data_IF_172563298108
#
_entry.id   IF_172563298108
#
_cell.length_a   1.000
_cell.length_b   1.000
_cell.length_c   1.000
_cell.angle_alpha   90.00
_cell.angle_beta   90.00
_cell.angle_gamma   90.00
#
_symmetry.space_group_name_H-M   'P 1'
#
loop_
_entity.id
_entity.type
_entity.pdbx_description
1 polymer ?
#
# COMPACT_ATOMS: atom_id res chain seq x y z
N UNK A 1 45.54 -3.69 35.39
CA UNK A 1 44.02 -3.89 35.01
C UNK A 1 43.49 -2.51 34.67
N UNK A 2 43.03 -2.54 33.36
CA UNK A 2 42.23 -1.21 32.52
C UNK A 2 41.09 -1.98 31.43
N UNK A 3 40.08 -2.48 32.08
CA UNK A 3 39.06 -2.72 30.75
C UNK A 3 38.67 -1.55 29.70
N UNK A 4 39.08 -2.64 28.36
CA UNK A 4 39.01 -2.11 27.56
C UNK A 4 37.28 -1.60 27.40
N UNK A 5 36.35 -0.74 27.29
CA UNK A 5 34.86 -1.01 27.27
C UNK A 5 34.88 -0.59 25.53
N UNK A 6 34.56 -1.23 24.77
CA UNK A 6 33.98 -1.45 23.16
C UNK A 6 32.17 -1.49 23.30
N UNK A 7 32.54 -0.12 22.96
CA UNK A 7 31.00 0.63 22.54
C UNK A 7 30.90 0.05 21.74
N UNK A 8 29.85 -0.49 21.26
CA UNK A 8 29.16 -0.95 20.07
C UNK A 8 28.30 -0.08 19.59
N UNK A 9 29.02 1.01 18.41
CA UNK A 9 28.23 1.87 17.96
C UNK A 9 27.37 1.40 16.94
N UNK A 10 26.10 0.87 17.61
CA UNK A 10 24.92 0.36 16.45
C UNK A 10 24.87 1.58 15.37
N UNK A 11 25.37 0.89 14.13
CA UNK A 11 25.37 2.06 13.24
C UNK A 11 23.34 1.71 12.80
N UNK A 12 22.77 2.85 12.53
CA UNK A 12 20.97 2.58 12.33
C UNK A 12 21.24 2.21 10.36
N UNK A 13 20.60 0.80 10.59
CA UNK A 13 20.50 0.19 9.52
C UNK A 13 20.04 1.01 8.99
N UNK A 14 20.76 0.99 7.67
CA UNK A 14 20.42 2.13 6.44
C UNK A 14 18.82 1.41 6.32
N UNK A 15 17.87 2.31 5.84
CA UNK A 15 16.01 1.65 5.44
C UNK A 15 16.71 0.97 4.67
N UNK A 16 16.00 -0.58 4.19
CA UNK A 16 15.91 -1.49 3.15
C UNK A 16 15.08 -0.57 2.52
N UNK A 17 15.74 -0.12 1.25
CA UNK A 17 14.75 0.85 0.28
C UNK A 17 13.59 -0.23 -0.28
N UNK A 18 12.36 0.26 0.31
CA UNK A 18 11.27 -0.64 -0.70
C UNK A 18 11.07 -0.83 -1.79
N UNK A 19 10.89 -1.88 -2.75
CA UNK A 19 10.70 -1.47 -3.65
C UNK A 19 9.40 -1.58 -4.78
N UNK A 20 8.79 -2.15 -3.76
CA UNK A 20 7.21 -1.96 -4.73
C UNK A 20 6.38 -0.94 -3.21
N UNK A 21 5.36 -0.20 -3.98
CA UNK A 21 4.84 0.87 -3.20
C UNK A 21 3.41 0.85 -3.42
N UNK A 22 2.38 0.65 -2.91
CA UNK A 22 1.08 0.69 -2.93
C UNK A 22 0.36 1.62 -2.22
N UNK A 23 -0.35 2.45 -2.77
CA UNK A 23 -0.92 3.55 -2.27
C UNK A 23 -2.90 3.37 -2.62
N UNK A 24 -3.28 3.56 -1.22
CA UNK A 24 -5.09 2.69 -1.25
C UNK A 24 -5.89 4.22 -0.46
N UNK A 25 -6.47 4.68 -1.05
CA UNK A 25 -7.23 5.87 -1.10
C UNK A 25 -8.93 5.27 -0.76
N UNK A 26 -9.17 5.92 -0.13
CA UNK A 26 -10.80 5.35 0.34
C UNK A 26 -11.95 6.51 1.03
N UNK A 27 -12.70 5.78 1.12
CA UNK A 27 -13.33 6.13 2.63
C UNK A 27 -14.16 5.49 3.68
N UNK A 28 -13.98 5.47 5.31
CA UNK A 28 -13.99 4.70 6.21
C UNK A 28 -15.74 4.01 6.10
N UNK A 29 -16.48 4.48 5.33
CA UNK A 29 -18.26 3.62 5.43
C UNK A 29 -18.19 2.80 4.42
N UNK A 30 -17.43 2.83 3.12
CA UNK A 30 -17.13 1.51 2.34
C UNK A 30 -16.36 0.53 2.49
N UNK A 31 -17.55 -0.53 2.29
CA UNK A 31 -17.25 -1.99 2.84
C UNK A 31 -15.99 -2.33 1.95
N UNK A 32 -15.67 -2.55 1.08
CA UNK A 32 -14.48 -2.45 -0.33
C UNK A 32 -13.21 -2.10 0.26
N UNK A 33 -13.42 -0.70 0.34
CA UNK A 33 -12.43 0.09 1.33
C UNK A 33 -11.65 -0.72 2.39
N UNK A 34 -12.37 -0.75 3.43
CA UNK A 34 -12.50 -1.57 4.68
C UNK A 34 -11.56 -3.02 4.14
N UNK A 35 -12.00 -3.44 3.46
CA UNK A 35 -11.60 -4.99 2.96
C UNK A 35 -10.25 -4.85 2.35
N UNK A 36 -9.79 -3.27 1.84
CA UNK A 36 -8.21 -3.25 1.27
C UNK A 36 -7.58 -2.90 2.16
N UNK A 37 -7.96 -2.49 3.00
CA UNK A 37 -7.18 -1.83 4.73
C UNK A 37 -6.86 -3.40 5.22
N UNK A 38 -7.67 -3.90 5.62
CA UNK A 38 -7.22 -5.71 5.82
C UNK A 38 -6.06 -6.39 4.60
N UNK A 39 -6.29 -6.25 3.83
CA UNK A 39 -5.33 -6.70 2.51
C UNK A 39 -3.90 -5.85 2.75
N UNK A 40 -3.91 -4.72 3.15
CA UNK A 40 -2.68 -3.53 3.22
C UNK A 40 -1.76 -4.00 4.45
N UNK A 41 -2.48 -4.54 5.36
CA UNK A 41 -2.02 -4.71 6.86
C UNK A 41 -1.55 -5.94 6.72
N UNK A 42 -2.34 -7.03 6.55
CA UNK A 42 -1.49 -8.36 5.94
C UNK A 42 -0.56 -8.42 4.84
N UNK A 43 -0.38 -7.77 3.90
CA UNK A 43 0.45 -7.37 3.25
C UNK A 43 2.05 -6.76 3.89
N UNK A 44 1.44 -5.70 4.70
CA UNK A 44 2.74 -4.94 5.42
C UNK A 44 3.25 -5.86 6.73
N UNK A 45 2.37 -6.63 7.47
CA UNK A 45 2.43 -7.83 8.34
C UNK A 45 3.66 -8.60 7.82
N UNK A 46 3.45 -9.75 6.55
CA UNK A 46 4.11 -10.01 6.03
C UNK A 46 5.04 -9.35 5.35
N UNK A 47 5.53 -7.96 5.19
CA UNK A 47 6.50 -7.35 4.85
C UNK A 47 7.26 -6.95 5.54
N UNK A 48 7.35 -7.45 7.00
CA UNK A 48 8.20 -7.27 7.76
C UNK A 48 9.81 -7.74 7.57
N UNK A 49 9.75 -8.43 6.57
CA UNK A 49 10.95 -9.46 5.54
C UNK A 49 10.97 -8.97 4.20
N UNK A 50 9.91 -7.83 4.02
CA UNK A 50 9.77 -7.76 2.41
C UNK A 50 9.84 -6.42 2.16
N UNK A 51 9.94 -6.05 0.79
CA UNK A 51 10.09 -4.72 0.07
C UNK A 51 9.06 -3.84 -0.25
N UNK A 52 8.08 -4.51 0.33
CA UNK A 52 6.78 -3.66 0.19
C UNK A 52 6.23 -2.64 1.44
N UNK A 53 5.86 -1.55 0.32
CA UNK A 53 4.82 -0.50 1.42
C UNK A 53 3.80 -0.65 0.97
N UNK A 54 3.12 -0.23 2.00
CA UNK A 54 1.38 -0.09 1.49
C UNK A 54 0.98 1.55 2.48
N UNK A 55 0.74 2.54 1.72
CA UNK A 55 -0.01 3.95 2.21
C UNK A 55 -1.59 3.55 2.12
N UNK A 56 -2.60 3.93 3.08
CA UNK A 56 -3.56 3.72 3.37
C UNK A 56 -4.17 5.34 3.54
N UNK A 57 -5.11 6.00 3.12
CA UNK A 57 -5.31 7.39 3.40
C UNK A 57 -7.27 7.13 3.61
N UNK A 58 -7.44 7.34 4.32
CA UNK A 58 -8.77 7.34 4.57
C UNK A 58 -9.70 8.86 4.69
N UNK A 59 -10.47 8.96 4.05
CA UNK A 59 -11.23 10.24 3.95
C UNK A 59 -12.48 10.01 4.24
N UNK A 60 -13.39 11.66 4.62
CA UNK A 60 -14.66 11.24 5.12
C UNK A 60 -15.78 10.82 3.63
N UNK A 61 -16.86 10.74 3.75
CA UNK A 61 -17.55 10.45 2.52
C UNK A 61 -18.18 11.94 1.67
N UNK A 62 -17.55 13.37 2.70
CA UNK A 62 -17.82 14.05 1.92
C UNK A 62 -16.27 14.52 1.24
N UNK A 63 -15.32 14.36 1.78
CA UNK A 63 -14.05 14.89 1.11
C UNK A 63 -13.93 13.97 -0.07
N UNK A 64 -14.65 12.40 -0.06
CA UNK A 64 -14.02 11.17 -0.71
C UNK A 64 -14.73 12.04 -2.79
N UNK A 65 -15.74 12.37 -2.46
CA UNK A 65 -16.53 12.99 -3.43
C UNK A 65 -15.90 13.77 -4.21
N UNK A 66 -14.92 14.83 -3.75
CA UNK A 66 -13.93 15.99 -4.88
C UNK A 66 -12.44 15.03 -5.11
N UNK A 67 -12.06 14.19 -4.00
CA UNK A 67 -11.07 13.16 -4.41
C UNK A 67 -10.85 12.40 -5.30
N UNK A 68 -11.96 11.44 -5.26
CA UNK A 68 -11.92 10.83 -6.00
C UNK A 68 -11.67 11.28 -7.86
N UNK A 69 -12.46 12.68 -7.69
CA UNK A 69 -12.41 13.21 -9.28
C UNK A 69 -10.78 13.85 -9.48
N UNK A 70 -9.78 14.01 -8.30
CA UNK A 70 -8.54 14.80 -8.41
C UNK A 70 -7.82 13.46 -8.82
N UNK A 71 -7.89 12.13 -7.95
CA UNK A 71 -6.91 11.30 -8.29
C UNK A 71 -7.39 11.20 -9.62
N UNK A 72 -8.43 10.93 -10.23
CA UNK A 72 -8.80 10.63 -11.61
C UNK A 72 -8.06 11.52 -12.69
N UNK A 73 -7.25 12.72 -12.21
CA UNK A 73 -6.99 13.55 -13.45
C UNK A 73 -5.31 13.23 -12.63
N UNK A 74 -4.87 13.04 -11.41
CA UNK A 74 -3.69 12.75 -11.41
C UNK A 74 -2.77 11.88 -11.67
N UNK A 75 -3.70 10.48 -11.87
CA UNK A 75 -3.24 9.16 -11.65
C UNK A 75 -3.31 8.74 -13.50
N UNK A 76 -2.62 8.28 -14.16
CA UNK A 76 -2.34 7.47 -15.39
C UNK A 76 -3.07 6.54 -15.61
N UNK A 77 -4.59 6.59 -15.87
CA UNK A 77 -5.20 5.36 -16.19
C UNK A 77 -6.47 5.32 -15.30
N UNK A 78 -6.41 6.26 -14.30
CA UNK A 78 -7.49 6.13 -13.23
C UNK A 78 -8.83 7.15 -14.01
N UNK A 79 -8.59 7.38 -15.30
CA UNK A 79 -9.71 8.77 -16.39
C UNK A 79 -11.61 8.68 -16.39
N UNK A 80 -11.69 7.33 -15.90
CA UNK A 80 -12.88 6.82 -15.70
C UNK A 80 -12.95 6.57 -14.60
N UNK A 81 -12.63 6.35 -13.04
CA UNK A 81 -12.70 5.56 -12.08
C UNK A 81 -13.47 6.61 -11.13
N UNK A 82 -14.37 5.84 -10.08
CA UNK A 82 -14.99 6.78 -9.61
C UNK A 82 -15.65 6.10 -8.39
N UNK A 83 -14.99 5.02 -7.99
CA UNK A 83 -15.82 4.97 -6.75
C UNK A 83 -14.51 4.29 -5.87
N UNK A 84 -14.51 3.96 -4.63
CA UNK A 84 -13.77 3.65 -3.46
C UNK A 84 -13.70 2.12 -3.63
N UNK A 85 -12.26 1.67 -3.46
CA UNK A 85 -11.17 2.74 -2.87
C UNK A 85 -10.06 2.79 -4.26
N UNK A 86 -9.86 3.42 -4.48
CA UNK A 86 -8.82 3.81 -5.86
C UNK A 86 -6.97 3.67 -5.38
N UNK A 87 -7.12 2.08 -6.28
CA UNK A 87 -5.51 2.08 -5.38
C UNK A 87 -4.67 2.07 -6.83
N UNK A 88 -3.55 2.41 -6.55
CA UNK A 88 -1.80 2.38 -7.83
C UNK A 88 -0.26 1.95 -7.46
N UNK A 89 0.29 1.85 -7.49
CA UNK A 89 1.42 1.16 -7.45
C UNK A 89 2.23 2.36 -8.11
N UNK A 90 3.38 2.81 -7.11
CA UNK A 90 4.85 3.68 -7.68
C UNK A 90 5.13 3.71 -6.32
N UNK A 91 6.98 3.68 -6.44
CA UNK A 91 7.30 3.49 -5.23
C UNK A 91 8.09 6.07 -5.33
N UNK A 92 7.91 6.57 -4.74
CA UNK A 92 8.99 7.85 -5.02
C UNK A 92 9.91 7.75 -6.64
N UNK A 93 9.79 8.57 -7.10
CA UNK A 93 10.61 8.97 -8.09
C UNK A 93 10.42 7.95 -9.38
N UNK A 94 9.36 6.66 -9.13
CA UNK A 94 9.02 6.11 -10.08
C UNK A 94 7.74 6.06 -10.77
N UNK A 95 7.72 6.07 -12.40
CA UNK A 95 5.91 6.39 -12.52
C UNK A 95 4.90 5.27 -12.11
N UNK A 96 4.22 6.07 -11.90
CA UNK A 96 2.58 5.34 -11.17
C UNK A 96 1.98 4.31 -11.79
N UNK A 97 1.62 3.11 -11.99
CA UNK A 97 0.60 2.27 -12.22
C UNK A 97 -0.55 2.40 -11.71
N UNK A 98 -1.80 3.22 -12.19
CA UNK A 98 -3.39 2.16 -12.00
C UNK A 98 -3.35 0.96 -11.94
N UNK A 99 -4.18 0.48 -10.59
CA UNK A 99 -4.22 -0.86 -10.16
C UNK A 99 -6.25 -0.80 -10.46
N UNK A 100 -6.61 0.12 -9.96
CA UNK A 100 -8.20 0.10 -10.49
C UNK A 100 -8.75 -0.02 -8.41
N UNK A 101 -10.08 -0.66 -8.29
CA UNK A 101 -10.81 -0.75 -7.22
C UNK A 101 -10.40 -1.98 -6.54
N UNK A 102 -10.68 -2.29 -5.53
CA UNK A 102 -10.79 -3.73 -4.48
C UNK A 102 -10.18 -4.73 -5.57
N UNK A 103 -11.25 -5.57 -6.15
CA UNK A 103 -11.39 -6.47 -6.93
C UNK A 103 -10.05 -6.76 -7.37
N UNK A 104 -9.57 -5.56 -8.27
CA UNK A 104 -8.21 -5.11 -9.21
C UNK A 104 -7.07 -5.54 -7.87
N UNK A 105 -6.97 -5.10 -6.88
CA UNK A 105 -6.19 -4.97 -6.13
C UNK A 105 -5.97 -5.99 -5.58
N UNK A 106 -6.76 -7.11 -4.92
CA UNK A 106 -6.94 -8.48 -4.65
C UNK A 106 -5.97 -9.19 -5.97
N UNK A 107 -6.57 -9.04 -6.78
CA UNK A 107 -6.19 -9.89 -8.26
C UNK A 107 -4.53 -9.86 -8.22
N UNK A 108 -4.04 -8.19 -8.27
CA UNK A 108 -3.09 -7.97 -8.30
C UNK A 108 -1.84 -8.25 -7.18
N UNK A 109 -2.51 -8.28 -5.80
CA UNK A 109 -2.01 -8.37 -4.71
C UNK A 109 -1.91 -10.44 -4.68
N UNK A 110 -1.97 -11.26 -4.88
CA UNK A 110 -2.38 -12.73 -5.29
C UNK A 110 -1.22 -12.94 -6.49
N UNK A 111 -0.94 -12.40 -7.46
CA UNK A 111 -0.61 -12.62 -8.91
C UNK A 111 0.66 -12.20 -8.64
N UNK A 112 1.17 -10.89 -7.49
CA UNK A 112 2.15 -10.45 -7.88
C UNK A 112 3.32 -10.80 -6.27
N UNK A 113 2.27 -11.54 -5.59
CA UNK A 113 3.07 -11.83 -3.91
C UNK A 113 3.05 -13.21 -3.56
N UNK A 114 1.96 -13.62 -4.13
CA UNK A 114 1.10 -14.96 -3.54
C UNK A 114 0.63 -14.94 -2.34
N UNK A 115 0.29 -13.92 -2.24
CA UNK A 115 -0.89 -13.55 -0.99
C UNK A 115 -2.10 -14.28 -1.14
N UNK A 116 -2.58 -14.56 0.10
CA UNK A 116 -4.19 -15.43 -0.06
C UNK A 116 -3.88 -16.85 -0.43
N UNK A 117 -2.84 -17.76 -1.19
CA UNK A 117 -2.81 -18.44 -1.47
C UNK A 117 -3.03 -19.78 -0.36
N UNK A 118 -3.16 -19.52 0.69
CA UNK A 118 -3.90 -20.51 1.66
C UNK A 118 -5.29 -20.34 1.21
N UNK A 119 -5.73 -21.97 0.84
CA UNK A 119 -6.60 -22.29 0.60
C UNK A 119 -6.63 -23.48 1.95
N UNK A 120 -7.21 -23.07 2.73
CA UNK A 120 -7.31 -23.90 3.96
C UNK A 120 -8.93 -24.31 3.57
N UNK A 121 -9.11 -25.50 3.36
CA UNK A 121 -9.87 -26.45 3.26
C UNK A 121 -10.82 -25.84 3.82
#
# INVERSE_FOLDING_TARGET
>A
MGLWSYFFTDKPAAPVPKEICYYIEGFLACSYFQQAMNVADRLDTTSSKSNIQVEVTAHSRKEWKDRVLRLAKEIPGAEDHRTSPVVWEGCPGKPVQFIGGFDNFIHHARKKHNVFNERNV
#
